data_IF_675422857520
#
_entry.id   IF_675422857520
#
_cell.length_a   1.000
_cell.length_b   1.000
_cell.length_c   1.000
_cell.angle_alpha   90.00
_cell.angle_beta   90.00
_cell.angle_gamma   90.00
#
_symmetry.space_group_name_H-M   'P 1'
#
loop_
_entity.id
_entity.type
_entity.pdbx_description
1 polymer ?
#
# COMPACT_ATOMS: atom_id res chain seq x y z
N UNK A 1 11.28 -7.30 12.87
CA UNK A 1 10.87 -7.96 11.83
C UNK A 1 9.84 -7.18 11.18
N UNK A 2 9.65 -7.19 9.86
CA UNK A 2 8.89 -6.40 8.79
C UNK A 2 7.59 -6.90 9.09
N UNK A 3 6.88 -8.26 10.09
CA UNK A 3 5.42 -8.74 10.07
C UNK A 3 5.08 -8.34 11.22
N UNK A 4 6.55 -7.95 12.46
CA UNK A 4 5.35 -7.24 13.62
C UNK A 4 5.73 -5.98 13.35
N UNK A 5 6.31 -5.03 12.85
CA UNK A 5 6.15 -3.78 12.50
C UNK A 5 4.83 -3.56 11.79
N UNK A 6 4.02 -3.90 11.09
CA UNK A 6 3.13 -4.28 10.28
C UNK A 6 1.65 -4.80 11.35
N UNK A 7 1.97 -5.53 11.91
CA UNK A 7 0.99 -5.87 13.06
C UNK A 7 0.83 -4.56 13.87
N UNK A 8 1.83 -3.89 14.32
CA UNK A 8 2.05 -2.84 15.42
C UNK A 8 1.23 -1.35 14.38
N UNK A 9 1.07 -1.27 13.42
CA UNK A 9 0.03 -0.15 12.23
C UNK A 9 -1.14 -0.85 12.71
N UNK A 10 -1.43 -2.37 12.48
CA UNK A 10 -2.82 -2.51 12.15
C UNK A 10 -3.77 -2.94 13.95
N UNK A 11 -2.50 -3.16 14.49
CA UNK A 11 -2.93 -3.23 15.97
C UNK A 11 -3.53 -1.82 16.43
N UNK A 12 -2.94 -0.58 15.93
CA UNK A 12 -3.60 0.69 15.98
C UNK A 12 -5.60 0.45 15.64
N UNK A 13 -6.08 0.02 16.60
CA UNK A 13 -7.62 0.40 16.26
C UNK A 13 -8.10 1.15 15.30
N UNK A 14 -8.68 1.07 14.28
CA UNK A 14 -9.20 2.06 13.56
C UNK A 14 -8.48 3.19 12.52
N UNK A 15 -7.31 2.73 13.04
CA UNK A 15 -6.30 3.36 12.10
C UNK A 15 -6.61 3.75 10.44
N UNK A 16 -6.98 2.58 9.50
CA UNK A 16 -7.11 2.38 8.41
C UNK A 16 -8.77 3.28 8.32
N UNK A 17 -9.65 2.98 9.09
CA UNK A 17 -11.14 3.37 8.83
C UNK A 17 -10.98 4.71 8.13
N UNK A 18 -11.46 4.52 7.14
CA UNK A 18 -12.30 6.30 6.58
C UNK A 18 -10.81 6.65 5.58
N UNK A 19 -9.72 5.82 5.64
CA UNK A 19 -8.84 6.56 4.77
C UNK A 19 -8.81 5.82 3.21
N UNK A 20 -8.49 7.07 2.56
CA UNK A 20 -8.37 6.66 1.03
C UNK A 20 -7.39 6.21 -0.06
N UNK A 21 -7.85 5.72 -1.16
CA UNK A 21 -7.00 5.61 -2.16
C UNK A 21 -6.59 6.65 -3.02
N UNK A 22 -5.92 7.64 -2.24
CA UNK A 22 -5.57 8.71 -2.68
C UNK A 22 -4.67 8.95 -3.92
N UNK A 23 -4.01 7.76 -4.51
CA UNK A 23 -3.64 7.51 -5.76
C UNK A 23 -4.07 6.37 -6.50
N UNK A 24 -4.44 6.34 -7.93
CA UNK A 24 -4.72 5.37 -8.90
C UNK A 24 -3.80 5.41 -10.06
N UNK A 25 -3.64 4.68 -10.35
CA UNK A 25 -2.99 4.30 -11.91
C UNK A 25 -3.53 3.23 -12.42
N UNK A 26 -4.28 3.14 -13.28
CA UNK A 26 -5.06 2.18 -13.96
C UNK A 26 -3.20 1.26 -14.54
N UNK A 27 -3.66 -0.20 -14.69
CA UNK A 27 -1.90 -0.36 -15.52
C UNK A 27 -0.98 -1.04 -14.58
N UNK A 28 -1.11 -0.39 -13.24
CA UNK A 28 -0.20 0.04 -12.15
C UNK A 28 -0.56 -0.61 -10.58
N UNK A 29 -0.96 0.34 -10.02
CA UNK A 29 -1.52 0.13 -8.79
C UNK A 29 -2.34 0.63 -8.35
N UNK A 30 -3.20 0.89 -7.36
CA UNK A 30 -3.63 2.11 -5.98
C UNK A 30 -2.98 2.09 -5.35
N UNK A 31 -3.14 3.05 -3.92
CA UNK A 31 -2.17 3.26 -3.17
C UNK A 31 -3.21 4.16 -2.32
N UNK A 32 -3.06 4.04 -1.18
CA UNK A 32 -3.86 4.33 -0.21
C UNK A 32 -3.27 4.42 1.63
N UNK A 33 -3.99 4.86 2.33
CA UNK A 33 -3.50 4.42 4.11
C UNK A 33 -2.78 5.81 4.50
N UNK A 34 -2.86 6.83 3.91
CA UNK A 34 -2.46 8.38 4.15
C UNK A 34 -3.59 8.70 4.98
N UNK A 35 -3.28 9.24 6.26
CA UNK A 35 -4.34 9.94 7.05
C UNK A 35 -4.78 11.34 6.64
N UNK A 36 -3.89 11.96 5.81
CA UNK A 36 -3.79 13.19 5.33
C UNK A 36 -4.44 13.13 3.45
N UNK A 37 -4.41 11.66 3.13
CA UNK A 37 -5.18 11.46 1.50
C UNK A 37 -4.39 12.52 0.77
N UNK A 38 -3.32 12.86 1.19
CA UNK A 38 -2.45 13.32 0.31
C UNK A 38 -1.32 13.06 -0.43
N UNK A 39 -0.73 11.95 0.10
CA UNK A 39 0.50 11.12 0.08
C UNK A 39 1.86 11.32 1.16
N UNK A 40 1.08 12.43 1.90
CA UNK A 40 2.60 12.98 2.81
C UNK A 40 2.41 13.02 4.26
N UNK A 41 1.17 12.23 4.53
CA UNK A 41 0.89 11.81 5.56
C UNK A 41 1.46 10.23 6.25
N UNK A 42 1.84 10.16 7.66
CA UNK A 42 1.80 8.79 8.21
C UNK A 42 1.40 8.88 9.38
N UNK A 43 1.69 7.79 10.22
CA UNK A 43 1.08 7.13 11.34
C UNK A 43 2.29 7.79 13.10
N UNK A 44 2.73 8.09 12.39
CA UNK A 44 3.93 9.17 13.48
C UNK A 44 5.20 8.61 13.46
N UNK A 45 5.18 7.33 13.13
CA UNK A 45 6.70 6.76 12.95
C UNK A 45 7.00 5.82 11.33
N UNK A 46 8.57 6.16 11.23
CA UNK A 46 8.44 4.88 10.09
C UNK A 46 9.32 3.69 10.34
N UNK A 47 9.32 2.87 9.31
CA UNK A 47 9.90 1.58 9.58
C UNK A 47 10.94 1.07 8.83
N UNK A 48 11.90 0.48 8.94
CA UNK A 48 12.77 -0.26 7.92
C UNK A 48 12.30 -0.89 6.52
N UNK A 49 12.82 -0.51 5.82
CA UNK A 49 12.72 -0.94 4.49
C UNK A 49 12.86 -2.51 3.87
N UNK A 50 11.94 -3.60 4.18
CA UNK A 50 12.69 -4.73 4.66
C UNK A 50 12.60 -5.26 2.74
N UNK A 51 13.21 -5.20 2.12
CA UNK A 51 13.53 -5.41 0.58
C UNK A 51 15.10 -5.53 -0.12
N UNK A 52 15.61 -6.17 -1.40
CA UNK A 52 17.04 -6.53 -1.03
C UNK A 52 18.34 -5.44 -1.39
N UNK A 53 17.41 -4.42 -1.89
CA UNK A 53 18.61 -3.03 -2.10
C UNK A 53 19.01 -2.54 -0.84
N UNK A 54 17.70 -3.03 0.12
CA UNK A 54 17.73 -1.88 1.95
C UNK A 54 18.95 -3.40 2.47
N UNK A 55 19.20 -4.42 1.75
CA UNK A 55 19.78 -5.38 2.79
C UNK A 55 19.01 -6.51 3.12
N UNK A 56 17.55 -6.73 2.81
CA UNK A 56 16.77 -7.72 3.57
C UNK A 56 16.25 -8.58 2.87
N UNK A 57 16.11 -9.92 2.60
CA UNK A 57 15.97 -10.94 1.89
C UNK A 57 14.54 -11.12 1.57
N UNK A 58 13.92 -10.82 0.56
CA UNK A 58 12.47 -10.57 0.34
C UNK A 58 12.29 -10.98 -1.24
N UNK A 59 11.95 -11.87 -1.45
CA UNK A 59 11.99 -12.96 -2.38
C UNK A 59 10.45 -12.95 -3.10
N UNK A 60 9.66 -11.72 -2.41
CA UNK A 60 8.55 -11.54 -3.41
C UNK A 60 8.36 -10.25 -4.25
N UNK A 61 7.32 -10.83 -5.30
CA UNK A 61 7.47 -9.81 -6.46
C UNK A 61 6.36 -9.47 -6.72
N UNK A 62 6.75 -8.08 -7.54
CA UNK A 62 5.18 -7.30 -7.57
C UNK A 62 4.32 -7.68 -8.82
N UNK A 63 3.78 -8.83 -8.78
CA UNK A 63 2.56 -9.41 -9.76
C UNK A 63 1.45 -8.54 -8.95
N UNK A 64 0.56 -8.95 -10.14
CA UNK A 64 -0.71 -8.62 -10.23
C UNK A 64 -1.04 -9.10 -8.46
N UNK A 65 -2.31 -8.13 -7.54
CA UNK A 65 -2.51 -8.77 -6.74
C UNK A 65 -1.56 -8.59 -4.97
N UNK A 66 -0.52 -8.03 -5.22
CA UNK A 66 0.41 -7.90 -4.42
C UNK A 66 0.06 -6.57 -3.58
N UNK A 67 0.49 -7.11 -2.32
CA UNK A 67 0.35 -6.24 -1.62
C UNK A 67 1.94 -5.30 -1.27
N UNK A 68 2.12 -3.79 -1.09
CA UNK A 68 3.74 -3.70 -1.01
C UNK A 68 3.48 -2.27 -0.15
N UNK A 69 4.36 -1.74 0.63
CA UNK A 69 4.70 -0.53 1.35
C UNK A 69 5.10 0.58 0.40
N UNK A 70 4.34 1.53 0.39
CA UNK A 70 4.90 2.78 -0.26
C UNK A 70 5.57 3.93 0.42
N UNK A 71 6.78 4.28 -0.08
CA UNK A 71 8.33 5.08 0.91
C UNK A 71 7.94 6.09 0.22
N UNK A 72 8.54 7.01 0.34
CA UNK A 72 9.59 8.27 0.02
C UNK A 72 11.34 7.73 -0.54
N UNK A 73 12.01 8.63 -0.81
CA UNK A 73 13.35 8.00 -1.40
C UNK A 73 13.78 7.67 -0.41
N UNK A 74 14.23 7.37 0.91
CA UNK A 74 14.56 7.08 2.42
C UNK A 74 14.17 5.92 2.19
N UNK A 75 14.75 4.41 2.18
CA UNK A 75 14.55 3.10 2.07
C UNK A 75 13.97 3.00 3.74
N UNK A 76 14.33 3.88 4.58
CA UNK A 76 13.63 3.08 5.94
C UNK A 76 12.45 4.42 6.19
N UNK A 77 11.78 4.83 4.87
CA UNK A 77 10.69 6.13 5.77
C UNK A 77 8.99 5.69 5.43
N UNK A 78 9.13 4.40 5.05
CA UNK A 78 7.56 3.67 5.28
C UNK A 78 7.09 3.93 6.35
N UNK A 79 5.69 4.10 6.28
CA UNK A 79 4.88 4.49 7.42
C UNK A 79 3.59 3.41 7.75
N UNK A 80 2.42 3.98 7.26
CA UNK A 80 1.32 3.66 6.96
C UNK A 80 0.93 3.08 5.63
N UNK A 81 0.88 3.96 4.79
CA UNK A 81 1.00 3.99 3.12
C UNK A 81 1.17 2.63 2.63
N UNK A 82 0.53 2.46 1.94
CA UNK A 82 0.05 1.05 0.83
C UNK A 82 -0.30 0.77 -0.56
N UNK A 83 0.32 -0.30 -1.22
CA UNK A 83 -0.10 0.08 -2.59
C UNK A 83 -0.27 -1.58 -2.70
N UNK A 84 -1.79 -1.47 -3.49
CA UNK A 84 -1.81 -2.73 -4.41
C UNK A 84 -1.76 -2.77 -5.77
N UNK A 85 -1.03 -4.13 -6.14
CA UNK A 85 -0.43 -4.16 -8.29
C UNK A 85 -1.87 -4.44 -8.67
N UNK A 86 -2.54 -3.73 -9.66
CA UNK A 86 -3.32 -3.61 -10.41
C UNK A 86 -2.91 -4.85 -11.65
N UNK A 87 -1.66 -4.51 -12.03
CA UNK A 87 -0.39 -5.19 -12.91
C UNK A 87 0.95 -5.64 -12.41
N UNK A 88 1.26 -6.52 -12.81
CA UNK A 88 2.90 -6.56 -13.00
C UNK A 88 3.52 -5.80 -13.02
N UNK A 89 4.73 -5.68 -11.76
CA UNK A 89 5.44 -4.21 -12.32
C UNK A 89 7.39 -4.34 -12.06
N UNK A 90 7.82 -5.75 -12.82
CA UNK A 90 9.29 -5.90 -11.99
C UNK A 90 10.40 -4.77 -11.65
N UNK A 91 10.17 -3.81 -11.83
CA UNK A 91 11.11 -3.16 -11.93
C UNK A 91 11.22 -2.86 -10.34
N UNK A 92 9.66 -2.96 -9.85
CA UNK A 92 9.61 -2.32 -8.29
C UNK A 92 10.07 -3.62 -7.79
N UNK A 93 10.94 -5.15 -7.81
CA UNK A 93 11.31 -6.49 -7.44
C UNK A 93 12.58 -5.84 -6.97
N UNK A 94 12.97 -6.02 -5.68
CA UNK A 94 14.01 -5.42 -4.35
C UNK A 94 14.31 -4.52 -4.13
N UNK A 95 13.24 -3.24 -4.69
CA UNK A 95 13.30 -2.05 -4.22
C UNK A 95 12.15 -1.34 -2.83
N UNK A 96 11.18 -1.88 -3.15
CA UNK A 96 9.91 -1.88 -2.28
C UNK A 96 10.12 -3.29 -1.22
N UNK A 97 9.14 -2.80 -0.49
CA UNK A 97 8.64 -3.81 0.48
C UNK A 97 7.26 -4.84 0.02
N UNK A 98 7.09 -5.66 -0.53
CA UNK A 98 5.65 -6.39 -0.78
C UNK A 98 6.17 -7.40 0.21
N UNK A 99 4.39 -7.59 0.84
CA UNK A 99 4.69 -7.98 2.34
C UNK A 99 3.27 -9.21 2.10
N UNK A 100 2.40 -8.85 1.22
CA UNK A 100 0.99 -9.99 1.34
C UNK A 100 0.38 -9.65 -0.07
N UNK A 101 -0.56 -10.53 -0.60
CA UNK A 101 -1.24 -10.49 -1.56
C UNK A 101 -2.64 -10.51 -1.65
N UNK A 102 -3.79 -9.95 -2.12
CA UNK A 102 -5.19 -10.33 -2.44
C UNK A 102 -5.37 -11.83 -2.80
N UNK A 103 -6.42 -12.24 -1.44
CA UNK A 103 -6.62 -13.84 -1.85
C UNK A 103 -8.18 -13.47 -2.45
N UNK A 104 -9.09 -12.52 -2.34
CA UNK A 104 -10.45 -12.26 -2.34
C UNK A 104 -10.25 -10.64 -2.91
N UNK A 105 -11.22 -10.17 -3.42
CA UNK A 105 -11.95 -9.08 -4.26
C UNK A 105 -11.09 -8.42 -5.11
N UNK A 106 -10.18 -9.15 -5.67
CA UNK A 106 -9.76 -7.98 -7.14
C UNK A 106 -10.14 -7.70 -8.08
N UNK A 107 -11.54 -8.08 -8.23
CA UNK A 107 -12.44 -7.24 -9.20
C UNK A 107 -12.87 -6.00 -8.69
N UNK A 108 -12.78 -5.97 -6.90
CA UNK A 108 -13.21 -4.57 -6.05
C UNK A 108 -11.95 -3.37 -6.53
N UNK A 109 -10.60 -3.88 -6.65
CA UNK A 109 -9.28 -3.60 -6.86
C UNK A 109 -9.58 -2.97 -8.59
N UNK A 110 -9.90 -4.19 -9.17
CA UNK A 110 -9.98 -3.54 -10.61
C UNK A 110 -11.38 -1.93 -10.82
N UNK A 111 -11.98 -2.43 -9.92
CA UNK A 111 -12.97 -1.14 -10.21
C UNK A 111 -12.58 0.25 -9.76
N UNK A 112 -11.75 0.24 -8.47
CA UNK A 112 -11.10 1.03 -8.17
C UNK A 112 -10.06 1.42 -8.70
N UNK A 113 -8.98 0.91 -9.53
CA UNK A 113 -8.40 1.16 -10.78
C UNK A 113 -9.09 1.73 -12.01
N UNK A 114 -10.40 1.89 -11.92
CA UNK A 114 -10.65 2.27 -12.99
C UNK A 114 -11.38 3.82 -13.20
N UNK A 115 -11.69 4.26 -11.98
CA UNK A 115 -12.32 5.41 -11.39
C UNK A 115 -11.81 6.33 -11.61
N UNK A 116 -12.27 7.50 -12.21
CA UNK A 116 -11.94 8.95 -12.91
C UNK A 116 -10.66 9.53 -11.73
N UNK A 117 -9.68 9.81 -12.11
CA UNK A 117 -8.71 10.49 -11.29
C UNK A 117 -8.63 12.06 -12.06
N UNK A 118 -8.24 13.14 -11.38
CA UNK A 118 -7.42 14.28 -11.41
C UNK A 118 -5.71 13.90 -12.10
N UNK A 119 -5.44 14.93 -12.95
CA UNK A 119 -3.80 15.23 -13.05
C UNK A 119 -2.92 14.72 -12.41
N UNK A 120 -3.16 14.37 -11.05
CA UNK A 120 -2.37 14.04 -10.08
C UNK A 120 -2.42 12.49 -9.60
N UNK A 121 -3.43 11.89 -10.33
CA UNK A 121 -3.51 10.76 -10.11
C UNK A 121 -4.59 10.24 -9.25
N UNK A 122 -5.12 11.19 -8.39
CA UNK A 122 -5.91 11.32 -7.11
C UNK A 122 -7.84 11.24 -7.73
N UNK A 123 -8.50 10.22 -6.93
CA UNK A 123 -9.67 9.70 -7.65
C UNK A 123 -9.89 11.07 -7.32
N UNK A 124 -11.30 11.40 -8.29
CA UNK A 124 -11.99 12.92 -8.21
C UNK A 124 -13.20 12.69 -7.34
N UNK A 125 -13.70 11.67 -6.81
CA UNK A 125 -14.49 11.16 -6.14
C UNK A 125 -13.74 9.97 -4.71
N UNK A 126 -13.53 10.63 -3.86
CA UNK A 126 -12.76 9.67 -2.64
C UNK A 126 -13.35 8.62 -2.74
N UNK A 127 -12.36 7.42 -3.10
CA UNK A 127 -12.58 6.09 -2.30
C UNK A 127 -11.90 5.62 -0.99
N UNK A 128 -12.69 5.16 -0.10
CA UNK A 128 -13.06 5.30 1.16
C UNK A 128 -12.38 3.46 1.60
N UNK A 129 -11.57 3.34 2.81
CA UNK A 129 -11.97 1.58 3.13
C UNK A 129 -12.90 2.24 4.36
N UNK A 130 -13.75 1.64 4.26
CA UNK A 130 -14.95 1.78 5.20
C UNK A 130 -14.30 1.37 6.86
N UNK A 131 -14.04 -0.31 6.88
CA UNK A 131 -13.53 -0.99 7.83
C UNK A 131 -12.13 -1.43 7.37
N UNK A 132 -11.21 -1.88 8.13
CA UNK A 132 -10.06 -2.43 7.75
C UNK A 132 -9.66 -3.12 9.92
N UNK A 133 -9.94 -4.55 9.40
CA UNK A 133 -9.81 -5.24 10.53
C UNK A 133 -8.58 -6.15 9.81
N UNK A 134 -7.78 -6.90 11.24
CA UNK A 134 -7.02 -7.93 11.32
C UNK A 134 -7.42 -9.07 11.54
N UNK A 135 -7.65 -10.32 10.71
CA UNK A 135 -8.03 -11.27 11.32
C UNK A 135 -7.41 -12.38 11.51
N UNK A 136 -7.10 -12.89 12.02
CA UNK A 136 -6.43 -13.61 13.01
C UNK A 136 -7.01 -15.59 12.32
N UNK A 137 -5.88 -16.09 11.71
CA UNK A 137 -6.61 -17.52 11.41
C UNK A 137 -5.99 -18.75 11.32
#
# INVERSE_FOLDING_TARGET
SLRRQRQDVYKRQGFYNGLTFHRVIPGFMIQGGCPLGTGTGGPGWNIKGEFAANGVNNPLKHTRGVISMARSMNPNSAGSQFFIMHQDAPHLDGQYAAFGKVVAGMDVVDKIASVRTDWNDKPTTPVKMATVELIEG
#
